data_IF_794031539752
#
_entry.id   IF_794031539752
#
_cell.length_a   1.000
_cell.length_b   1.000
_cell.length_c   1.000
_cell.angle_alpha   90.00
_cell.angle_beta   90.00
_cell.angle_gamma   90.00
#
_symmetry.space_group_name_H-M   'P 1'
#
loop_
_entity.id
_entity.type
_entity.pdbx_description
1 polymer ?
#
# COMPACT_ATOMS: atom_id res chain seq x y z
N UNK A 1 -8.87 -2.83 -8.29
CA UNK A 1 -8.71 -4.26 -8.20
C UNK A 1 -9.16 -4.66 -6.26
N UNK A 2 -8.45 -5.81 -6.71
CA UNK A 2 -9.40 -6.20 -5.31
C UNK A 2 -7.79 -6.55 -4.63
N UNK A 3 -8.37 -6.35 -2.86
CA UNK A 3 -7.47 -6.34 -2.02
C UNK A 3 -6.32 -7.26 -2.26
N UNK A 4 -6.61 -8.38 -2.33
CA UNK A 4 -5.63 -9.79 -2.80
C UNK A 4 -4.78 -9.40 -3.77
N UNK A 5 -5.24 -9.16 -4.75
CA UNK A 5 -4.41 -8.85 -6.33
C UNK A 5 -3.45 -7.60 -5.50
N UNK A 6 -3.76 -6.48 -5.22
CA UNK A 6 -2.47 -5.91 -4.40
C UNK A 6 -1.67 -5.85 -3.36
N UNK A 7 -2.30 -7.22 -2.71
CA UNK A 7 -1.21 -7.73 -1.81
C UNK A 7 -0.30 -9.04 -2.15
N UNK A 8 -0.82 -9.31 -4.06
CA UNK A 8 -0.20 -10.01 -4.52
C UNK A 8 0.90 -9.37 -5.23
N UNK A 9 0.76 -8.35 -5.88
CA UNK A 9 1.43 -7.49 -6.26
C UNK A 9 2.77 -6.74 -5.50
N UNK A 10 2.36 -6.29 -4.18
CA UNK A 10 3.34 -5.66 -3.40
C UNK A 10 4.19 -6.70 -2.60
N UNK A 11 3.94 -7.98 -2.92
CA UNK A 11 4.92 -8.98 -2.57
C UNK A 11 5.75 -9.33 -3.94
N UNK A 12 5.26 -9.40 -5.01
CA UNK A 12 6.04 -9.42 -6.18
C UNK A 12 7.15 -8.71 -5.97
N UNK A 13 6.88 -7.11 -6.02
CA UNK A 13 7.35 -5.94 -6.38
C UNK A 13 8.81 -6.01 -4.66
N UNK A 14 8.42 -6.41 -3.63
CA UNK A 14 9.16 -6.61 -2.75
C UNK A 14 10.29 -7.54 -3.10
N UNK A 15 10.34 -8.60 -3.64
CA UNK A 15 10.41 -9.99 -4.16
C UNK A 15 11.53 -9.69 -5.26
N UNK A 16 11.18 -8.85 -6.48
CA UNK A 16 11.82 -8.08 -7.62
C UNK A 16 13.19 -7.28 -6.88
N UNK A 17 13.91 -7.63 -7.82
CA UNK A 17 15.78 -7.33 -7.72
C UNK A 17 15.50 -5.69 -8.83
N UNK A 18 14.54 -4.79 -8.19
CA UNK A 18 14.62 -3.51 -9.02
C UNK A 18 15.67 -2.42 -8.30
N UNK A 19 15.83 -1.24 -8.64
CA UNK A 19 16.46 0.18 -7.96
C UNK A 19 15.44 0.55 -7.18
N UNK A 20 15.78 1.30 -6.23
CA UNK A 20 15.11 1.54 -5.21
C UNK A 20 14.27 2.67 -5.25
N UNK A 21 14.68 3.54 -6.60
CA UNK A 21 13.85 4.81 -6.78
C UNK A 21 12.74 4.16 -7.41
N UNK A 22 12.91 2.89 -8.69
CA UNK A 22 11.64 2.00 -9.21
C UNK A 22 10.64 1.32 -8.39
N UNK A 23 11.54 1.28 -7.46
CA UNK A 23 10.68 0.76 -6.02
C UNK A 23 9.73 1.43 -5.21
N UNK A 24 10.25 2.59 -5.26
CA UNK A 24 9.35 3.42 -3.70
C UNK A 24 8.01 4.41 -5.08
N UNK A 25 8.59 4.23 -6.14
CA UNK A 25 7.60 4.91 -7.17
C UNK A 25 6.10 3.64 -7.78
N UNK A 26 7.08 2.51 -7.77
CA UNK A 26 5.91 1.59 -7.82
C UNK A 26 4.68 1.41 -6.69
N UNK A 27 5.44 1.51 -5.29
CA UNK A 27 4.48 1.73 -4.09
C UNK A 27 3.66 2.63 -3.77
N UNK A 28 4.41 3.83 -4.30
CA UNK A 28 3.43 4.93 -4.48
C UNK A 28 2.01 5.27 -5.59
N UNK A 29 2.54 4.10 -6.73
CA UNK A 29 1.32 4.02 -7.65
C UNK A 29 0.10 3.00 -6.86
N UNK A 30 1.03 1.63 -6.06
CA UNK A 30 0.35 1.06 -5.46
C UNK A 30 -0.91 1.88 -4.48
N UNK A 31 -0.02 2.70 -3.90
CA UNK A 31 -0.92 3.44 -2.66
C UNK A 31 -1.81 4.38 -3.43
N UNK A 32 -1.71 4.66 -3.89
CA UNK A 32 -3.26 5.79 -4.79
C UNK A 32 -4.04 4.55 -5.38
N UNK A 33 -3.70 3.81 -6.04
CA UNK A 33 -5.13 2.63 -6.39
C UNK A 33 -5.61 2.39 -5.08
N UNK A 34 -5.29 1.89 -4.09
CA UNK A 34 -5.73 1.65 -3.19
C UNK A 34 -6.69 2.93 -2.35
N UNK A 35 -5.87 4.03 -2.42
CA UNK A 35 -6.78 5.36 -1.94
C UNK A 35 -8.22 5.34 -2.94
N UNK A 36 -7.86 5.47 -4.34
CA UNK A 36 -9.22 5.53 -5.15
C UNK A 36 -10.22 4.38 -5.25
N UNK A 37 -9.55 2.84 -5.15
CA UNK A 37 -10.11 2.14 -4.93
C UNK A 37 -11.14 1.86 -3.12
N UNK A 38 -10.60 2.10 -2.28
CA UNK A 38 -11.29 2.33 -0.76
C UNK A 38 -11.48 3.26 -0.23
N UNK A 39 -11.08 4.59 -0.73
CA UNK A 39 -11.89 5.23 -0.56
C UNK A 39 -10.78 5.61 1.05
N UNK A 40 -9.69 5.18 1.15
CA UNK A 40 -8.86 5.65 1.88
C UNK A 40 -8.97 7.58 2.30
N UNK A 41 -9.51 7.67 3.55
CA UNK A 41 -9.34 9.14 3.88
C UNK A 41 -7.56 9.85 4.04
N UNK A 42 -7.63 11.29 3.96
CA UNK A 42 -6.02 11.79 4.28
C UNK A 42 -5.92 11.42 5.77
N UNK A 43 -6.81 11.30 6.74
CA UNK A 43 -6.99 11.05 8.02
C UNK A 43 -7.24 9.73 8.45
N UNK A 44 -6.88 8.74 8.02
CA UNK A 44 -7.41 7.18 9.30
C UNK A 44 -7.79 7.55 10.25
N UNK A 45 -9.23 7.91 10.69
CA UNK A 45 -9.90 7.26 12.18
C UNK A 45 -9.80 6.28 12.43
N UNK A 46 -10.40 6.07 13.81
CA UNK A 46 -10.07 4.64 14.83
C UNK A 46 -11.71 3.92 14.19
N UNK A 47 -12.75 4.66 14.17
CA UNK A 47 -14.08 4.17 13.19
C UNK A 47 -13.71 3.52 11.84
N UNK A 48 -12.88 4.64 10.96
CA UNK A 48 -13.09 3.81 9.58
C UNK A 48 -11.88 2.53 9.54
N UNK A 49 -10.75 2.48 10.29
CA UNK A 49 -9.73 1.52 10.32
C UNK A 49 -10.69 0.01 11.03
N UNK A 50 -11.69 0.60 11.54
CA UNK A 50 -12.12 -0.68 12.34
C UNK A 50 -13.39 -1.71 11.27
N UNK A 51 -13.53 -0.70 10.77
CA UNK A 51 -14.35 -1.04 9.22
C UNK A 51 -13.45 -1.35 8.11
N UNK A 52 -12.49 -1.30 8.04
CA UNK A 52 -11.20 -1.33 6.58
C UNK A 52 -9.85 -1.68 6.98
N UNK A 53 -10.12 -2.57 8.71
CA UNK A 53 -9.01 -3.04 9.13
C UNK A 53 -7.72 -3.43 8.10
N UNK A 54 -8.12 -4.72 7.80
CA UNK A 54 -7.34 -5.45 6.32
C UNK A 54 -6.64 -3.96 5.30
N UNK A 55 -7.58 -3.05 4.76
CA UNK A 55 -6.72 -2.24 4.11
C UNK A 55 -6.12 -0.94 4.90
N UNK A 56 -6.82 -1.08 5.56
CA UNK A 56 -5.71 0.07 6.68
C UNK A 56 -4.08 -0.95 7.22
N UNK A 57 -4.27 -1.95 7.14
CA UNK A 57 -3.12 -2.80 7.48
C UNK A 57 -1.59 -2.88 6.30
N UNK A 58 -2.49 -3.56 5.11
CA UNK A 58 -2.11 -3.43 3.67
C UNK A 58 -1.36 -1.74 3.67
N UNK A 59 -2.24 -0.89 3.85
CA UNK A 59 -2.04 0.39 3.22
C UNK A 59 -0.33 0.86 4.07
N UNK A 60 -1.11 1.02 4.96
CA UNK A 60 0.47 1.37 6.34
C UNK A 60 1.06 0.17 6.12
N UNK A 61 1.30 -1.25 5.19
CA UNK A 61 2.79 -2.09 4.95
C UNK A 61 3.16 -1.57 3.93
N UNK A 62 2.68 -1.14 3.04
CA UNK A 62 3.22 -0.50 1.80
C UNK A 62 4.07 0.80 2.64
N UNK A 63 3.56 1.80 3.11
CA UNK A 63 4.17 3.25 3.60
C UNK A 63 4.91 2.39 3.82
N UNK A 64 5.42 1.66 4.93
CA UNK A 64 6.43 1.71 5.61
C UNK A 64 7.53 1.06 4.68
N UNK A 65 7.20 0.42 3.56
CA UNK A 65 8.49 -0.03 3.02
C UNK A 65 9.14 1.21 2.35
N UNK A 66 8.23 1.66 2.12
CA UNK A 66 9.08 3.12 1.34
C UNK A 66 9.70 3.95 2.46
N UNK A 67 9.08 3.83 3.56
CA UNK A 67 10.39 4.38 4.46
C UNK A 67 11.80 3.57 5.11
N UNK A 68 11.59 2.34 4.62
CA UNK A 68 12.29 1.56 5.17
C UNK A 68 13.99 1.51 4.27
N UNK A 69 13.86 1.53 3.01
CA UNK A 69 14.36 1.36 2.00
C UNK A 69 15.43 2.87 1.29
N UNK A 70 14.96 4.13 2.45
CA UNK A 70 15.84 5.37 2.33
C UNK A 70 16.65 5.61 2.92
#
# INVERSE_FOLDING_TARGET
MSLNSILTEFKQLKSESMPVDMLDEKYAELMIEMEQTYKIPDVITDEWEQKNKPVSTLYRLIASSRLMDT
#
